data_IF_182362948128
#
_entry.id   IF_182362948128
#
_cell.length_a   1.000
_cell.length_b   1.000
_cell.length_c   1.000
_cell.angle_alpha   90.00
_cell.angle_beta   90.00
_cell.angle_gamma   90.00
#
_symmetry.space_group_name_H-M   'P 1'
#
loop_
_entity.id
_entity.type
_entity.pdbx_description
1 polymer ?
#
# COMPACT_ATOMS: atom_id res chain seq x y z
N UNK A 1 13.46 -12.74 2.80
CA UNK A 1 12.12 -11.95 2.64
C UNK A 1 11.52 -12.86 1.62
N UNK A 2 10.11 -13.15 2.13
CA UNK A 2 9.14 -14.54 1.22
C UNK A 2 9.04 -13.47 -0.25
N UNK A 3 8.74 -14.14 -1.04
CA UNK A 3 8.25 -13.21 -2.58
C UNK A 3 6.73 -12.75 -2.36
N UNK A 4 5.86 -13.01 -1.41
CA UNK A 4 4.62 -12.52 -1.27
C UNK A 4 4.73 -11.48 -0.27
N UNK A 5 5.93 -11.11 0.50
CA UNK A 5 6.28 -9.98 1.32
C UNK A 5 6.83 -8.90 -0.07
N UNK A 6 7.70 -9.41 -0.28
CA UNK A 6 8.08 -8.25 -2.06
C UNK A 6 7.01 -8.29 -2.45
N UNK A 7 6.02 -9.00 -3.63
CA UNK A 7 4.65 -8.83 -3.94
C UNK A 7 3.94 -7.59 -2.96
N UNK A 8 3.81 -7.69 -2.09
CA UNK A 8 3.11 -6.55 -0.77
C UNK A 8 3.54 -5.30 -1.23
N UNK A 9 4.88 -4.83 -1.82
CA UNK A 9 5.44 -3.59 -1.78
C UNK A 9 5.51 -2.99 -0.23
N UNK A 10 6.22 -3.30 0.10
CA UNK A 10 5.99 -2.62 2.08
C UNK A 10 6.82 -1.67 2.00
N UNK A 11 7.43 -1.10 0.61
CA UNK A 11 8.31 0.01 1.02
C UNK A 11 7.28 1.36 0.32
N UNK A 12 6.30 1.00 -0.21
CA UNK A 12 5.37 1.75 -1.08
C UNK A 12 4.34 1.87 0.14
N UNK A 13 3.94 1.67 0.86
CA UNK A 13 3.29 1.71 2.15
C UNK A 13 3.39 2.88 3.14
N UNK A 14 5.29 3.73 3.31
CA UNK A 14 5.20 4.66 3.21
C UNK A 14 4.66 5.83 3.19
N UNK A 15 3.91 5.99 1.86
CA UNK A 15 2.62 6.82 1.61
C UNK A 15 1.45 6.89 2.11
N UNK A 16 1.03 5.93 2.42
CA UNK A 16 -0.26 5.42 3.16
C UNK A 16 -0.19 6.02 4.66
N UNK A 17 0.88 6.19 5.24
CA UNK A 17 1.10 6.92 6.87
C UNK A 17 0.18 8.76 6.65
N UNK A 18 0.06 9.33 5.37
CA UNK A 18 -0.96 10.38 4.89
C UNK A 18 -2.24 10.05 5.98
N UNK A 19 -2.66 8.97 5.91
CA UNK A 19 -3.95 8.34 6.71
C UNK A 19 -3.79 8.98 8.33
N UNK A 20 -2.96 8.70 9.06
CA UNK A 20 -2.16 9.35 10.69
C UNK A 20 -2.80 10.78 10.41
N UNK A 21 -1.98 11.64 9.35
CA UNK A 21 -2.52 12.65 9.73
C UNK A 21 -3.46 13.66 9.94
N UNK A 22 -4.81 13.06 9.43
CA UNK A 22 -5.84 12.99 9.81
C UNK A 22 -6.30 13.28 11.84
N UNK A 23 -5.70 12.30 12.20
CA UNK A 23 -5.60 12.42 13.28
C UNK A 23 -5.14 13.72 14.45
N UNK A 24 -4.16 14.16 13.49
CA UNK A 24 -3.95 15.57 13.89
C UNK A 24 -4.46 16.97 13.82
N UNK A 25 -5.09 16.70 12.54
CA UNK A 25 -6.09 17.59 11.91
C UNK A 25 -7.58 17.56 12.42
N UNK A 26 -8.22 16.44 12.80
CA UNK A 26 -9.05 16.19 12.94
C UNK A 26 -9.02 16.83 15.08
N UNK A 27 -7.97 16.71 15.77
CA UNK A 27 -7.73 16.84 16.90
C UNK A 27 -7.27 15.72 17.98
N UNK A 28 -8.06 14.46 17.57
CA UNK A 28 -7.95 13.38 17.72
C UNK A 28 -6.63 12.64 18.68
N UNK A 29 -6.00 13.08 18.85
CA UNK A 29 -4.70 12.83 19.25
C UNK A 29 -4.87 12.01 20.31
N UNK A 30 -5.56 11.92 21.16
CA UNK A 30 -5.82 11.45 22.84
C UNK A 30 -7.01 10.41 22.28
N UNK A 31 -7.52 10.03 21.11
CA UNK A 31 -8.85 8.66 21.01
C UNK A 31 -8.12 8.09 20.57
N UNK A 32 -7.73 6.96 21.87
CA UNK A 32 -7.49 5.52 21.36
C UNK A 32 -8.48 5.41 20.31
N UNK A 33 -9.59 4.97 19.99
CA UNK A 33 -10.42 4.89 18.95
C UNK A 33 -10.04 5.39 17.83
N UNK A 34 -10.01 6.69 17.69
CA UNK A 34 -9.25 7.20 16.59
C UNK A 34 -8.52 6.73 15.89
N UNK A 35 -7.19 6.20 17.14
CA UNK A 35 -5.93 5.45 16.17
C UNK A 35 -6.43 3.95 15.72
N UNK A 36 -7.60 3.26 16.53
CA UNK A 36 -7.41 2.06 16.03
C UNK A 36 -8.56 2.49 14.76
N UNK A 37 -9.32 3.17 14.25
CA UNK A 37 -10.11 3.44 13.21
C UNK A 37 -8.71 4.13 11.85
N UNK A 38 -7.69 4.99 12.12
CA UNK A 38 -6.84 5.23 11.36
C UNK A 38 -5.75 4.20 11.19
N UNK A 39 -5.42 3.26 12.09
CA UNK A 39 -4.64 1.89 12.13
C UNK A 39 -5.65 1.00 10.89
N UNK A 40 -6.43 1.05 11.32
CA UNK A 40 -7.60 -0.11 10.05
C UNK A 40 -7.54 0.54 8.63
N UNK A 41 -7.92 1.85 8.52
CA UNK A 41 -7.33 2.49 7.28
C UNK A 41 -6.41 2.34 7.01
N UNK A 42 -5.10 3.12 7.43
CA UNK A 42 -3.90 2.33 7.02
C UNK A 42 -3.72 1.08 6.10
N UNK A 43 -4.29 0.01 7.34
CA UNK A 43 -3.68 -1.49 6.48
C UNK A 43 -5.09 -1.41 5.66
N UNK A 44 -6.07 -1.14 4.95
CA UNK A 44 -6.78 -1.30 4.08
C UNK A 44 -6.25 -0.50 3.29
N UNK A 45 -5.29 0.86 3.26
CA UNK A 45 -4.88 1.96 2.17
C UNK A 45 -3.62 0.55 1.77
N UNK A 46 -3.10 0.14 2.77
CA UNK A 46 -1.75 -1.02 2.22
C UNK A 46 -2.30 -2.09 1.17
N UNK A 47 -3.31 -3.01 1.44
CA UNK A 47 -4.06 -3.77 1.07
C UNK A 47 -4.50 -3.22 -0.52
N UNK A 48 -5.34 -2.20 -0.87
CA UNK A 48 -5.46 -1.88 -1.77
C UNK A 48 -4.54 -1.81 -2.79
N UNK A 49 -3.37 -0.97 -2.20
CA UNK A 49 -2.49 -0.38 -2.93
C UNK A 49 -1.72 -1.46 -3.59
N UNK A 50 -1.06 -2.30 -2.59
CA UNK A 50 -1.02 -4.00 -3.07
C UNK A 50 -1.36 -4.76 -4.13
N UNK A 51 -2.94 -4.56 -3.91
CA UNK A 51 -3.47 -5.30 -5.08
C UNK A 51 -3.51 -4.49 -6.57
N UNK A 52 -3.45 -3.23 -6.31
CA UNK A 52 -3.47 -2.68 -7.47
C UNK A 52 -2.50 -2.68 -8.15
N UNK A 53 -1.17 -2.94 -7.83
CA UNK A 53 0.27 -2.87 -7.96
C UNK A 53 -0.02 -4.79 -8.62
N UNK A 54 -0.05 -5.44 -7.95
CA UNK A 54 -0.40 -7.05 -8.21
C UNK A 54 -1.55 -6.86 -9.76
N UNK A 55 -2.42 -6.03 -10.00
CA UNK A 55 -2.87 -6.10 -11.42
C UNK A 55 -2.34 -5.74 -11.86
N UNK A 56 -1.82 -4.27 -11.97
CA UNK A 56 -0.76 -4.07 -13.08
C UNK A 56 0.27 -5.03 -12.90
N UNK A 57 0.87 -5.86 -12.21
CA UNK A 57 1.90 -6.30 -12.61
C UNK A 57 1.20 -7.67 -13.92
N UNK A 58 -0.11 -8.23 -13.54
CA UNK A 58 -0.25 -9.36 -14.08
C UNK A 58 -0.80 -9.17 -15.22
N UNK A 59 -1.00 -7.88 -15.57
CA UNK A 59 -1.48 -6.83 -16.87
C UNK A 59 -0.36 -6.65 -18.08
N UNK A 60 0.28 -6.21 -17.42
CA UNK A 60 1.80 -5.84 -17.85
C UNK A 60 3.03 -7.15 -18.23
N UNK A 61 1.79 -8.32 -17.67
CA UNK A 61 3.35 -9.15 -17.77
C UNK A 61 3.37 -9.50 -19.19
N UNK A 62 2.47 -9.51 -20.10
CA UNK A 62 2.50 -10.61 -21.40
C UNK A 62 3.20 -9.00 -21.73
N UNK A 63 3.42 -7.93 -22.18
CA UNK A 63 4.20 -7.15 -22.81
C UNK A 63 5.38 -6.79 -22.21
N UNK A 64 5.51 -7.17 -20.91
CA UNK A 64 6.98 -6.81 -20.49
C UNK A 64 7.87 -8.11 -21.05
N UNK A 65 7.23 -9.44 -21.04
CA UNK A 65 7.89 -10.88 -21.98
C UNK A 65 7.93 -10.42 -23.17
N UNK A 66 7.40 -10.05 -24.15
CA UNK A 66 7.89 -9.14 -25.45
C UNK A 66 8.75 -8.19 -25.44
N UNK A 67 8.85 -7.39 -24.37
CA UNK A 67 10.39 -6.08 -24.40
C UNK A 67 11.63 -6.57 -24.81
N UNK A 68 12.21 -6.52 -25.96
CA UNK A 68 13.28 -6.70 -26.56
C UNK A 68 14.48 -6.98 -25.31
N UNK A 69 14.24 -5.73 -24.74
CA UNK A 69 15.64 -5.06 -23.79
C UNK A 69 15.19 -5.49 -22.46
N UNK A 70 14.38 -6.58 -21.98
CA UNK A 70 14.11 -7.52 -20.50
C UNK A 70 14.34 -8.85 -21.11
N UNK A 71 15.26 -9.07 -21.67
CA UNK A 71 15.84 -10.23 -21.80
C UNK A 71 16.98 -10.37 -20.61
#
# INVERSE_FOLDING_TARGET
MSELVRAARPAQWIKNLVVFAGLLFANELGSGEAWLRAAACFAVFCAASSAAYLVNDVRDAELDRAHPVKR
#
